data_IF_391167729741
#
_entry.id   IF_391167729741
#
_cell.length_a   1.000
_cell.length_b   1.000
_cell.length_c   1.000
_cell.angle_alpha   90.00
_cell.angle_beta   90.00
_cell.angle_gamma   90.00
#
_symmetry.space_group_name_H-M   'P 1'
#
loop_
_entity.id
_entity.type
_entity.pdbx_description
1 polymer ?
#
# COMPACT_ATOMS: atom_id res chain seq x y z
N UNK A 1 -38.64 -19.83 -15.76
CA UNK A 1 -38.31 -18.82 -14.86
C UNK A 1 -39.85 -18.81 -13.92
N UNK A 2 -38.75 -19.49 -12.68
CA UNK A 2 -40.04 -20.39 -11.59
C UNK A 2 -41.13 -18.62 -11.04
N UNK A 3 -42.29 -18.15 -12.04
CA UNK A 3 -42.48 -16.94 -11.59
C UNK A 3 -43.94 -17.09 -10.21
N UNK A 4 -43.40 -15.82 -9.55
CA UNK A 4 -43.90 -15.37 -8.26
C UNK A 4 -45.41 -15.90 -8.46
N UNK A 5 -45.84 -17.10 -7.25
CA UNK A 5 -47.18 -17.45 -7.47
C UNK A 5 -47.77 -16.18 -6.40
N UNK A 6 -49.07 -15.71 -6.63
CA UNK A 6 -49.90 -14.99 -5.42
C UNK A 6 -50.60 -15.95 -5.02
N UNK A 7 -50.41 -16.00 -3.58
CA UNK A 7 -51.13 -17.01 -2.80
C UNK A 7 -52.52 -16.02 -2.15
N UNK A 8 -52.67 -14.92 -2.65
CA UNK A 8 -54.54 -14.24 -2.03
C UNK A 8 -54.45 -13.62 -3.34
N UNK A 9 -55.62 -13.85 -4.31
CA UNK A 9 -56.48 -13.35 -5.22
C UNK A 9 -57.36 -12.39 -4.80
N UNK A 10 -57.63 -11.19 -5.40
CA UNK A 10 -58.52 -10.45 -4.92
C UNK A 10 -58.26 -9.26 -3.66
N UNK A 11 -56.82 -9.05 -3.25
CA UNK A 11 -56.58 -8.34 -2.16
C UNK A 11 -55.75 -7.00 -3.09
N UNK A 12 -56.58 -6.34 -2.38
CA UNK A 12 -55.87 -4.96 -2.64
C UNK A 12 -54.28 -4.54 -1.98
N UNK A 13 -53.01 -4.49 -2.09
CA UNK A 13 -51.82 -4.54 -1.47
C UNK A 13 -51.33 -3.79 -0.20
N UNK A 14 -52.83 -2.78 0.24
CA UNK A 14 -52.76 -2.25 1.20
C UNK A 14 -53.65 -2.85 2.59
N UNK A 15 -54.00 -3.83 1.99
CA UNK A 15 -55.15 -5.16 2.89
C UNK A 15 -54.13 -5.82 2.97
N UNK A 16 -52.81 -6.34 2.79
CA UNK A 16 -52.17 -7.84 2.99
C UNK A 16 -51.94 -7.22 4.56
N UNK A 17 -52.24 -8.70 5.50
CA UNK A 17 -51.01 -8.44 7.03
C UNK A 17 -49.85 -8.86 6.67
N UNK A 18 -49.04 -7.72 6.73
CA UNK A 18 -47.38 -7.44 6.74
C UNK A 18 -47.24 -7.64 8.19
N UNK A 19 -46.65 -8.75 8.51
CA UNK A 19 -45.53 -9.00 9.63
C UNK A 19 -44.57 -7.86 9.59
N UNK A 20 -44.59 -6.55 10.42
CA UNK A 20 -43.54 -5.63 10.19
C UNK A 20 -42.02 -6.42 11.25
N UNK A 21 -42.61 -7.32 12.14
CA UNK A 21 -41.37 -7.73 13.30
C UNK A 21 -41.06 -8.72 12.28
N UNK A 22 -41.50 -9.76 11.05
CA UNK A 22 -40.86 -10.69 10.48
C UNK A 22 -39.66 -10.13 9.26
N UNK A 23 -40.42 -9.35 9.02
CA UNK A 23 -39.69 -8.18 8.26
C UNK A 23 -38.61 -7.40 8.27
N UNK A 24 -38.85 -6.94 9.60
CA UNK A 24 -37.73 -6.21 10.76
C UNK A 24 -36.18 -7.28 10.52
N UNK A 25 -37.26 -8.12 11.12
CA UNK A 25 -35.82 -9.56 11.61
C UNK A 25 -35.24 -9.80 10.04
N UNK A 26 -35.83 -10.11 9.25
CA UNK A 26 -35.55 -10.37 7.86
C UNK A 26 -34.51 -9.17 7.17
N UNK A 27 -35.21 -7.90 7.45
CA UNK A 27 -33.81 -7.26 6.90
C UNK A 27 -32.58 -6.95 7.99
N UNK A 28 -32.53 -7.23 9.09
CA UNK A 28 -31.37 -7.13 9.56
C UNK A 28 -30.33 -8.53 9.09
N UNK A 29 -31.19 -10.03 9.03
CA UNK A 29 -30.77 -10.74 8.57
C UNK A 29 -30.04 -10.69 7.50
N UNK A 30 -30.39 -9.96 6.42
CA UNK A 30 -30.19 -9.75 4.85
C UNK A 30 -28.66 -8.57 5.30
N UNK A 31 -28.80 -7.63 6.22
CA UNK A 31 -27.95 -6.43 6.50
C UNK A 31 -26.78 -7.01 6.86
N UNK A 32 -27.05 -8.33 7.88
CA UNK A 32 -25.43 -9.19 8.50
C UNK A 32 -24.73 -9.70 7.18
N UNK A 33 -25.58 -10.24 6.49
CA UNK A 33 -25.03 -11.15 5.05
C UNK A 33 -24.60 -10.59 4.07
N UNK A 34 -24.89 -8.96 3.97
CA UNK A 34 -24.04 -7.96 3.01
C UNK A 34 -22.69 -7.43 3.56
N UNK A 35 -23.07 -7.29 4.98
CA UNK A 35 -21.95 -7.03 6.06
C UNK A 35 -20.72 -8.32 5.91
N UNK A 36 -21.08 -9.42 5.81
CA UNK A 36 -20.20 -10.71 6.09
C UNK A 36 -19.15 -10.57 4.91
N UNK A 37 -20.17 -10.45 3.73
CA UNK A 37 -19.63 -10.58 2.32
C UNK A 37 -18.68 -9.33 2.12
N UNK A 38 -18.63 -8.16 2.45
CA UNK A 38 -18.50 -7.02 2.75
C UNK A 38 -16.35 -7.49 3.47
N UNK A 39 -17.03 -7.80 4.45
CA UNK A 39 -15.62 -7.93 5.27
C UNK A 39 -15.07 -9.31 4.56
N UNK A 40 -15.31 -9.91 4.13
CA UNK A 40 -15.06 -11.28 3.30
C UNK A 40 -14.08 -10.73 2.07
N UNK A 41 -14.62 -9.64 1.20
CA UNK A 41 -13.96 -9.12 0.18
C UNK A 41 -12.61 -8.43 0.80
N UNK A 42 -12.95 -7.49 1.91
CA UNK A 42 -11.75 -6.90 2.35
C UNK A 42 -10.51 -7.87 3.17
N UNK A 43 -10.94 -8.95 3.83
CA UNK A 43 -10.11 -9.53 4.75
C UNK A 43 -8.78 -9.91 4.26
N UNK A 44 -8.43 -9.73 4.81
CA UNK A 44 -6.69 -9.71 4.56
C UNK A 44 -6.41 -11.73 5.22
N UNK A 45 -5.52 -12.29 4.56
CA UNK A 45 -5.61 -13.99 4.54
C UNK A 45 -6.15 -14.84 3.79
N UNK A 46 -6.47 -15.94 4.45
CA UNK A 46 -6.78 -16.90 3.04
C UNK A 46 -8.12 -17.16 3.04
N UNK A 47 -8.64 -16.74 1.78
CA UNK A 47 -10.39 -16.77 1.77
C UNK A 47 -10.96 -18.05 1.76
N UNK A 48 -10.28 -19.35 1.34
CA UNK A 48 -10.59 -20.47 1.91
C UNK A 48 -11.24 -20.47 3.45
N UNK A 49 -9.99 -20.07 4.44
CA UNK A 49 -10.20 -20.16 5.99
C UNK A 49 -11.43 -19.41 6.10
N UNK A 50 -11.25 -18.25 5.33
CA UNK A 50 -12.80 -17.31 5.86
C UNK A 50 -13.64 -18.03 5.79
N UNK A 51 -13.95 -18.33 4.59
CA UNK A 51 -15.27 -19.36 4.49
C UNK A 51 -15.70 -20.56 5.18
N UNK A 52 -14.31 -21.00 5.24
CA UNK A 52 -14.73 -22.39 6.53
C UNK A 52 -15.43 -21.95 7.76
N UNK A 53 -14.52 -20.80 8.35
CA UNK A 53 -15.18 -20.28 9.38
C UNK A 53 -16.27 -19.65 9.45
N UNK A 54 -17.16 -19.13 8.39
CA UNK A 54 -18.12 -18.44 8.59
C UNK A 54 -19.34 -19.76 8.21
N UNK A 55 -18.90 -21.04 7.57
CA UNK A 55 -20.15 -21.93 7.82
C UNK A 55 -19.67 -22.65 9.06
N UNK A 56 -18.61 -22.44 10.01
CA UNK A 56 -18.68 -23.57 11.32
C UNK A 56 -17.43 -24.03 11.16
N UNK A 57 -16.72 -23.97 10.40
CA UNK A 57 -15.48 -25.31 10.14
C UNK A 57 -14.44 -24.41 10.49
N UNK A 58 -14.31 -24.28 11.70
CA UNK A 58 -12.76 -23.63 12.50
C UNK A 58 -11.75 -24.33 12.28
N UNK A 59 -10.67 -23.77 12.84
CA UNK A 59 -9.11 -24.28 12.47
C UNK A 59 -8.45 -25.07 11.45
N UNK A 60 -8.95 -25.09 9.72
CA UNK A 60 -8.61 -25.30 8.96
C UNK A 60 -7.23 -24.32 8.10
N UNK A 61 -6.53 -25.33 8.09
CA UNK A 61 -5.21 -24.86 7.14
C UNK A 61 -5.79 -23.83 6.07
N UNK A 62 -4.14 -22.82 5.99
CA UNK A 62 -4.63 -22.05 4.73
C UNK A 62 -4.23 -22.62 3.68
N UNK A 63 -4.92 -22.44 2.60
CA UNK A 63 -5.84 -23.42 1.29
C UNK A 63 -4.15 -23.21 0.63
N UNK A 64 -3.22 -22.44 0.68
CA UNK A 64 -1.75 -22.38 -0.36
C UNK A 64 -2.54 -21.79 -1.87
N UNK A 65 -3.55 -21.98 -2.33
CA UNK A 65 -4.08 -21.78 -3.58
C UNK A 65 -4.67 -20.41 -4.09
N UNK A 66 -5.50 -19.27 -3.16
CA UNK A 66 -6.06 -18.74 -3.45
C UNK A 66 -5.18 -17.06 -3.76
N UNK A 67 -5.52 -16.20 -3.67
CA UNK A 67 -5.49 -14.89 -4.09
C UNK A 67 -4.43 -14.47 -2.85
N UNK A 68 -4.95 -14.12 -1.62
CA UNK A 68 -4.48 -13.86 -0.26
C UNK A 68 -3.25 -14.93 0.33
N UNK A 69 -3.75 -15.93 -0.17
CA UNK A 69 -2.26 -17.06 0.01
C UNK A 69 -1.28 -17.03 -1.50
N UNK A 70 -1.30 -16.56 -1.99
CA UNK A 70 -0.40 -15.96 -3.52
C UNK A 70 0.17 -14.89 -3.48
N UNK A 71 -0.51 -14.04 -2.77
CA UNK A 71 -0.41 -12.40 -2.63
C UNK A 71 1.30 -12.46 -1.73
N UNK A 72 0.97 -13.58 -0.75
CA UNK A 72 2.09 -13.36 0.67
C UNK A 72 3.19 -14.12 0.15
N UNK A 73 4.17 -13.00 -0.28
CA UNK A 73 5.94 -13.32 0.29
C UNK A 73 5.74 -13.43 1.27
N UNK A 74 6.09 -14.94 1.89
CA UNK A 74 6.28 -14.95 3.25
C UNK A 74 7.58 -14.64 3.84
N UNK A 75 7.18 -12.91 3.71
CA UNK A 75 8.52 -13.37 5.00
C UNK A 75 8.27 -13.28 6.35
N UNK A 76 9.29 -14.73 6.83
CA UNK A 76 9.19 -14.60 8.27
C UNK A 76 8.69 -13.46 9.10
N UNK A 77 8.20 -14.19 10.27
CA UNK A 77 8.12 -13.35 11.21
C UNK A 77 9.29 -13.25 11.78
N UNK A 78 9.84 -11.71 12.15
CA UNK A 78 10.82 -11.58 13.13
C UNK A 78 11.09 -10.59 13.43
N UNK A 79 12.31 -10.76 14.25
CA UNK A 79 12.42 -9.58 15.30
C UNK A 79 12.95 -8.20 14.69
N UNK A 80 11.83 -7.26 14.83
CA UNK A 80 12.03 -5.79 14.14
C UNK A 80 13.41 -4.77 14.76
N UNK A 81 13.94 -4.72 13.71
CA UNK A 81 15.49 -3.81 14.03
C UNK A 81 15.35 -2.51 14.59
N UNK A 82 15.91 -1.93 15.34
CA UNK A 82 15.73 -0.70 16.29
C UNK A 82 14.93 0.79 15.42
N UNK A 83 15.73 0.57 14.52
CA UNK A 83 15.26 1.92 13.08
C UNK A 83 13.90 1.61 12.05
N UNK A 84 13.41 0.04 12.55
CA UNK A 84 12.13 -0.44 12.03
C UNK A 84 11.19 -0.47 12.85
N UNK A 85 11.83 -0.55 14.29
CA UNK A 85 10.66 0.15 15.37
C UNK A 85 10.01 1.02 15.30
N UNK A 86 10.83 1.84 14.92
CA UNK A 86 10.35 3.51 15.12
C UNK A 86 9.51 4.07 14.02
N UNK A 87 9.45 3.44 12.71
CA UNK A 87 8.68 3.38 11.86
C UNK A 87 7.40 3.05 12.22
N UNK A 88 7.39 1.42 12.92
CA UNK A 88 5.98 1.08 13.39
C UNK A 88 5.65 1.78 13.98
N UNK A 89 6.18 2.39 15.30
CA UNK A 89 5.56 3.22 16.08
C UNK A 89 4.93 4.86 15.09
N UNK A 90 5.64 5.12 14.68
CA UNK A 90 5.21 6.07 13.89
C UNK A 90 4.05 6.26 13.11
N UNK A 91 4.16 5.21 12.45
CA UNK A 91 2.68 4.43 11.67
C UNK A 91 1.98 4.29 12.59
N UNK A 92 1.53 3.61 13.67
CA UNK A 92 0.70 3.76 14.73
C UNK A 92 0.13 4.40 14.93
N UNK A 93 1.26 5.35 15.67
CA UNK A 93 0.52 6.84 15.80
C UNK A 93 -0.33 7.76 15.08
N UNK A 94 0.34 7.66 13.52
CA UNK A 94 -0.59 8.33 12.50
C UNK A 94 -2.13 8.09 12.91
N UNK A 95 -2.35 6.64 12.61
CA UNK A 95 -3.70 5.84 13.03
C UNK A 95 -3.91 6.20 14.39
N UNK A 96 -3.20 6.43 15.59
CA UNK A 96 -4.28 6.89 16.96
C UNK A 96 -4.38 8.20 16.37
N UNK A 97 -3.61 9.85 16.03
CA UNK A 97 -3.82 11.05 15.93
C UNK A 97 -4.89 11.23 14.83
N UNK A 98 -5.14 9.98 13.97
CA UNK A 98 -6.48 10.16 12.83
C UNK A 98 -7.50 9.26 13.95
N UNK A 99 -7.49 9.20 15.22
CA UNK A 99 -8.43 8.65 15.85
C UNK A 99 -9.03 9.67 17.15
N UNK A 100 -10.19 9.49 17.50
CA UNK A 100 -10.63 9.53 19.00
C UNK A 100 -10.02 8.18 19.95
N UNK A 101 -9.18 8.58 20.88
CA UNK A 101 -9.50 8.33 22.20
C UNK A 101 -9.86 8.19 22.99
N UNK A 102 -11.32 7.01 23.61
CA UNK A 102 -11.78 6.57 24.51
C UNK A 102 -11.35 6.53 25.68
N UNK A 103 -9.56 5.45 25.77
CA UNK A 103 -9.44 5.08 27.21
C UNK A 103 -7.76 4.87 26.95
N UNK A 104 -7.31 4.51 27.41
CA UNK A 104 -5.59 4.13 27.53
C UNK A 104 -5.31 3.17 26.38
N UNK A 105 -5.70 2.27 26.15
CA UNK A 105 -5.88 0.95 24.87
C UNK A 105 -6.93 1.30 23.74
N UNK A 106 -8.13 2.04 23.97
CA UNK A 106 -9.69 1.87 22.90
C UNK A 106 -9.50 3.14 22.36
N UNK A 107 -9.47 3.00 21.08
CA UNK A 107 -9.33 4.09 19.98
C UNK A 107 -10.91 4.08 19.43
N UNK A 108 -11.38 4.86 18.83
CA UNK A 108 -12.32 5.32 17.83
C UNK A 108 -11.54 5.56 16.75
N UNK A 109 -11.83 4.96 15.30
CA UNK A 109 -11.45 5.46 13.96
C UNK A 109 -12.24 6.27 13.62
N UNK A 110 -11.69 7.27 13.05
CA UNK A 110 -12.58 8.30 12.04
C UNK A 110 -12.10 8.31 10.86
N UNK A 111 -11.35 7.88 10.07
CA UNK A 111 -10.76 7.76 8.71
C UNK A 111 -10.04 6.53 7.81
N UNK A 112 -10.56 5.78 6.71
CA UNK A 112 -9.91 5.05 6.55
C UNK A 112 -8.15 4.97 6.17
N UNK A 113 -8.29 3.50 5.73
CA UNK A 113 -6.67 3.34 5.49
C UNK A 113 -6.17 4.27 4.76
N UNK A 114 -6.70 4.30 3.38
CA UNK A 114 -6.13 5.28 2.39
C UNK A 114 -5.65 6.77 2.75
N UNK A 115 -6.61 6.97 3.51
CA UNK A 115 -6.75 8.82 4.21
C UNK A 115 -5.69 9.23 5.10
N UNK A 116 -5.02 7.90 5.96
CA UNK A 116 -4.53 7.45 6.63
C UNK A 116 -2.72 7.84 6.21
N UNK A 117 -2.59 6.92 5.41
CA UNK A 117 -1.24 6.52 4.66
C UNK A 117 -1.38 7.95 3.77
N UNK A 118 -1.72 8.65 3.38
CA UNK A 118 -1.91 10.06 2.33
C UNK A 118 -1.28 11.13 3.15
N UNK A 119 -1.99 10.83 4.76
CA UNK A 119 -1.50 12.08 5.88
C UNK A 119 0.20 11.79 6.13
N UNK A 120 0.53 10.09 6.58
CA UNK A 120 1.79 10.12 6.73
C UNK A 120 2.72 10.26 5.59
N UNK A 121 2.26 10.16 4.64
CA UNK A 121 3.02 10.71 3.43
C UNK A 121 3.46 12.25 3.17
N UNK A 122 2.52 12.95 3.72
CA UNK A 122 2.36 14.17 3.47
C UNK A 122 2.01 14.30 2.47
N UNK A 123 0.32 14.02 2.24
CA UNK A 123 -0.15 14.49 0.72
C UNK A 123 -0.68 15.69 0.81
N UNK A 124 -0.76 16.67 -0.19
CA UNK A 124 -1.54 18.24 -0.77
C UNK A 124 -3.01 17.84 -1.04
N UNK A 125 -3.33 16.41 -1.43
CA UNK A 125 -4.82 16.35 -1.82
C UNK A 125 -5.63 16.64 -0.94
N UNK A 126 -6.89 18.03 -1.50
CA UNK A 126 -7.95 18.56 -1.02
C UNK A 126 -8.35 17.78 0.15
N UNK A 127 -8.88 16.62 0.42
CA UNK A 127 -9.53 16.09 0.81
C UNK A 127 -8.25 15.88 2.40
N UNK A 128 -7.44 15.72 2.09
CA UNK A 128 -6.53 16.09 3.28
C UNK A 128 -6.45 17.49 4.43
N UNK A 129 -5.99 18.20 3.35
CA UNK A 129 -6.24 19.73 3.72
C UNK A 129 -7.58 20.28 4.45
N UNK A 130 -8.80 19.77 3.61
CA UNK A 130 -10.37 19.81 4.15
C UNK A 130 -10.56 19.14 5.46
N UNK A 131 -9.88 18.38 6.06
CA UNK A 131 -9.59 17.53 7.03
C UNK A 131 -9.18 18.25 7.99
N UNK A 132 -8.01 19.14 7.65
CA UNK A 132 -6.79 19.60 9.17
C UNK A 132 -5.57 18.28 9.24
N UNK A 133 -5.45 17.71 8.29
CA UNK A 133 -4.57 16.43 8.90
C UNK A 133 -3.21 17.52 8.41
N UNK A 134 -2.97 18.17 7.74
CA UNK A 134 -1.54 18.54 7.23
C UNK A 134 -1.42 19.24 9.01
N UNK A 135 -2.16 19.31 10.09
CA UNK A 135 -1.43 19.97 10.99
C UNK A 135 -1.24 18.77 12.03
N UNK A 136 -1.32 17.79 11.73
CA UNK A 136 -1.21 17.07 12.59
C UNK A 136 0.68 16.81 12.81
N UNK A 137 1.12 16.46 14.08
CA UNK A 137 2.06 16.17 14.14
C UNK A 137 2.89 15.00 13.39
N UNK A 138 1.90 13.79 12.55
CA UNK A 138 1.77 12.71 12.04
C UNK A 138 2.19 13.13 10.69
N UNK A 139 2.07 14.12 10.33
CA UNK A 139 1.89 14.42 8.62
C UNK A 139 3.13 14.57 8.17
N UNK A 140 3.47 13.96 6.81
CA UNK A 140 4.61 13.62 6.27
C UNK A 140 5.64 12.55 6.90
N UNK A 141 5.19 12.41 8.02
CA UNK A 141 6.46 11.69 8.97
C UNK A 141 7.02 10.52 8.50
N UNK A 142 6.18 9.92 7.61
CA UNK A 142 6.96 8.60 6.72
C UNK A 142 6.84 9.12 5.18
N UNK A 143 7.16 10.03 4.74
CA UNK A 143 7.31 10.82 3.35
C UNK A 143 8.42 10.23 3.02
N UNK A 144 9.67 10.06 3.88
CA UNK A 144 11.08 9.55 2.97
C UNK A 144 10.88 7.38 2.37
N UNK A 145 9.64 6.88 2.88
CA UNK A 145 9.47 5.42 2.64
C UNK A 145 8.69 5.26 1.55
N UNK A 146 7.54 6.05 0.88
CA UNK A 146 7.36 5.82 0.09
C UNK A 146 6.15 4.91 0.28
N UNK A 147 4.73 5.37 -0.56
CA UNK A 147 3.95 5.03 -0.67
C UNK A 147 3.94 3.65 -0.66
N UNK A 148 4.60 2.59 -1.66
CA UNK A 148 4.53 1.34 -2.03
C UNK A 148 4.66 0.89 -0.72
N UNK A 149 5.53 0.92 0.33
CA UNK A 149 6.20 0.57 1.57
C UNK A 149 5.50 0.35 2.27
N UNK A 150 4.75 2.13 2.40
CA UNK A 150 4.15 2.02 3.68
C UNK A 150 2.63 1.10 3.77
N UNK A 151 1.67 1.11 2.18
CA UNK A 151 1.03 0.66 2.14
C UNK A 151 1.34 -0.88 2.38
N UNK A 152 2.28 -1.51 2.22
CA UNK A 152 2.62 -2.87 2.65
C UNK A 152 2.63 -2.83 4.11
N UNK A 153 3.29 -1.98 4.79
CA UNK A 153 3.53 -2.25 6.20
C UNK A 153 2.02 -1.99 6.92
N UNK A 154 0.99 -1.26 6.14
CA UNK A 154 -0.12 -1.59 6.97
C UNK A 154 -0.72 -3.19 6.77
N UNK A 155 -0.37 -3.61 5.51
CA UNK A 155 -1.38 -4.97 5.45
C UNK A 155 -0.27 -5.80 6.12
N UNK A 156 1.26 -5.49 6.77
CA UNK A 156 1.73 -6.54 7.44
C UNK A 156 0.82 -5.93 9.24
N UNK A 157 0.62 -4.41 9.44
CA UNK A 157 0.02 -4.48 10.82
C UNK A 157 -1.61 -5.32 10.55
N UNK A 158 -2.24 -5.38 10.01
CA UNK A 158 -4.03 -6.01 9.79
C UNK A 158 -3.32 -7.26 9.88
N UNK A 159 -2.40 -8.18 9.38
CA UNK A 159 -2.00 -9.44 9.01
C UNK A 159 -1.39 -9.98 10.98
N UNK A 160 -0.89 -9.28 11.79
CA UNK A 160 -0.19 -8.55 12.86
C UNK A 160 -1.34 -8.73 13.73
N UNK A 161 -2.62 -7.78 13.47
CA UNK A 161 -3.94 -7.55 14.45
C UNK A 161 -3.23 -6.83 15.14
N UNK A 162 -2.48 -5.71 14.70
CA UNK A 162 -2.12 -4.46 14.95
C UNK A 162 -3.33 -3.48 14.94
N UNK A 163 -3.68 -3.61 13.91
CA UNK A 163 -4.90 -2.67 13.11
C UNK A 163 -5.77 -3.55 12.50
N UNK A 164 -7.04 -3.42 12.32
CA UNK A 164 -8.31 -3.63 11.91
C UNK A 164 -8.99 -2.72 10.61
N UNK A 165 -9.63 -3.47 9.87
CA UNK A 165 -11.11 -2.19 9.34
C UNK A 165 -12.42 -2.87 10.05
N UNK A 166 -12.78 -1.95 10.45
CA UNK A 166 -14.29 -1.70 10.95
C UNK A 166 -15.19 -1.27 10.27
N UNK A 167 -16.58 -1.22 9.72
CA UNK A 167 -17.47 -0.76 9.18
C UNK A 167 -18.03 -0.03 10.27
N UNK A 168 -18.40 1.36 9.73
CA UNK A 168 -19.47 2.51 10.12
C UNK A 168 -20.20 2.53 9.72
N UNK A 169 -21.33 2.54 9.58
CA UNK A 169 -22.53 2.57 8.31
C UNK A 169 -21.83 1.75 7.11
N UNK A 170 -21.77 2.96 6.22
CA UNK A 170 -21.18 2.52 4.58
C UNK A 170 -19.68 2.28 4.59
N UNK A 171 -18.97 3.26 5.47
CA UNK A 171 -17.33 3.71 5.55
C UNK A 171 -16.64 2.59 5.61
N UNK A 172 -15.75 1.90 5.34
CA UNK A 172 -14.63 1.33 5.82
C UNK A 172 -13.73 2.23 6.55
N UNK A 173 -13.36 2.14 7.70
CA UNK A 173 -12.43 2.48 8.95
C UNK A 173 -11.54 1.82 9.65
N UNK A 174 -10.25 2.68 9.31
CA UNK A 174 -8.79 2.15 10.27
C UNK A 174 -8.99 1.98 11.52
N UNK A 175 -8.96 1.28 12.17
CA UNK A 175 -9.29 0.69 13.67
C UNK A 175 -7.92 0.38 14.27
N UNK A 176 -6.96 1.22 15.53
CA UNK A 176 -5.90 0.52 16.03
C UNK A 176 -6.22 -0.38 17.19
N UNK A 177 -6.21 -1.64 17.30
CA UNK A 177 -6.28 -2.37 18.32
C UNK A 177 -5.99 -2.38 19.02
N UNK A 178 -5.97 -3.10 20.27
CA UNK A 178 -5.68 -2.62 21.65
C UNK A 178 -3.96 -3.82 21.33
N UNK A 179 -3.93 -4.15 21.23
CA UNK A 179 -2.42 -4.73 20.50
C UNK A 179 -1.99 -3.83 20.40
N UNK A 180 -2.50 -3.27 18.79
CA UNK A 180 -1.69 -2.25 17.92
C UNK A 180 -1.28 -0.84 18.96
N UNK A 181 -2.04 -0.48 20.17
CA UNK A 181 -1.83 0.57 20.86
C UNK A 181 -0.81 0.18 22.06
N UNK A 182 -0.79 -1.01 22.38
CA UNK A 182 0.33 -1.25 23.34
C UNK A 182 1.64 -1.62 22.85
N UNK A 183 1.66 -1.82 21.43
CA UNK A 183 3.01 -1.79 20.61
C UNK A 183 3.45 -0.42 20.25
N UNK A 184 2.35 0.35 20.08
CA UNK A 184 2.39 1.86 19.62
C UNK A 184 3.22 2.58 20.95
N UNK A 185 3.06 2.02 22.10
CA UNK A 185 2.99 2.74 23.51
C UNK A 185 4.50 2.36 24.11
N UNK A 186 4.93 0.92 23.18
CA UNK A 186 6.36 0.38 23.35
C UNK A 186 5.98 -0.91 24.47
N UNK A 187 4.04 -1.32 24.93
CA UNK A 187 4.41 -1.55 26.27
C UNK A 187 4.35 -3.18 26.03
N UNK A 188 4.30 -3.72 24.51
CA UNK A 188 4.92 -5.08 23.36
C UNK A 188 5.71 -4.67 22.46
N UNK A 189 6.48 -5.71 22.06
CA UNK A 189 7.40 -6.14 20.95
C UNK A 189 6.88 -7.18 20.46
N UNK A 190 5.83 -7.45 19.34
CA UNK A 190 5.71 -8.86 18.70
C UNK A 190 6.52 -9.04 17.41
N UNK A 191 6.97 -10.10 17.22
CA UNK A 191 7.57 -10.05 16.04
C UNK A 191 6.60 -9.95 14.51
N UNK A 192 7.54 -9.39 13.74
CA UNK A 192 6.74 -8.85 12.45
C UNK A 192 7.54 -8.93 11.16
N UNK A 193 6.93 -9.50 10.21
CA UNK A 193 7.02 -9.67 8.84
C UNK A 193 7.12 -8.75 8.41
N UNK A 194 7.99 -7.46 8.45
CA UNK A 194 7.64 -6.21 7.59
C UNK A 194 8.20 -6.64 6.49
N UNK A 195 7.68 -5.29 5.41
CA UNK A 195 8.04 -5.35 4.30
C UNK A 195 9.59 -5.22 3.99
N UNK A 196 10.13 -5.22 3.18
CA UNK A 196 11.46 -4.84 2.70
C UNK A 196 11.69 -3.25 2.26
N UNK A 197 12.68 -2.36 3.03
CA UNK A 197 12.56 -1.39 2.86
C UNK A 197 13.81 -1.00 0.94
N UNK A 198 12.64 -1.24 0.08
CA UNK A 198 13.14 -1.11 -1.27
C UNK A 198 12.98 0.58 -1.14
N UNK A 199 12.67 1.55 -0.72
CA UNK A 199 12.83 2.66 -0.95
C UNK A 199 13.98 3.54 0.29
N UNK A 200 14.46 2.83 1.12
CA UNK A 200 15.48 3.49 1.98
C UNK A 200 16.50 3.74 2.14
N UNK A 201 17.52 2.89 0.86
CA UNK A 201 18.95 2.42 0.30
C UNK A 201 19.33 4.34 0.05
N UNK A 202 18.61 5.47 -0.46
CA UNK A 202 18.48 6.25 -0.89
C UNK A 202 18.82 7.33 -0.02
N UNK A 203 17.87 7.24 1.43
CA UNK A 203 17.46 8.43 1.97
C UNK A 203 18.65 8.62 3.75
N UNK A 204 19.35 7.80 3.42
CA UNK A 204 20.40 8.28 4.80
C UNK A 204 21.84 8.76 4.01
N UNK A 205 21.54 8.84 2.71
CA UNK A 205 22.68 9.97 2.18
C UNK A 205 22.87 11.17 1.75
N UNK A 206 21.53 11.75 2.68
CA UNK A 206 21.55 13.48 2.46
C UNK A 206 22.14 14.34 3.51
N UNK A 207 23.23 13.87 4.22
CA UNK A 207 24.15 14.79 5.51
C UNK A 207 25.52 13.87 5.55
N UNK A 208 25.67 13.71 4.16
CA UNK A 208 27.41 13.79 4.69
C UNK A 208 27.94 14.35 3.26
N UNK A 209 28.64 14.93 3.33
CA UNK A 209 29.55 16.07 2.62
C UNK A 209 29.80 14.94 1.44
N UNK A 210 30.01 15.59 0.38
CA UNK A 210 30.47 14.75 -1.27
C UNK A 210 31.89 14.04 -0.93
N UNK A 211 32.23 12.70 -0.46
CA UNK A 211 33.28 11.97 -0.93
C UNK A 211 32.75 11.45 -2.57
N UNK A 212 33.54 12.15 -3.21
CA UNK A 212 34.13 11.65 -4.58
C UNK A 212 33.73 10.69 -4.75
N UNK A 213 32.88 9.61 -5.21
CA UNK A 213 33.34 7.80 -5.61
C UNK A 213 32.71 6.66 -4.84
N UNK A 214 31.68 6.47 -4.84
CA UNK A 214 31.14 5.09 -5.08
C UNK A 214 29.94 5.06 -6.66
N UNK A 215 30.34 3.64 -6.68
CA UNK A 215 29.70 3.57 -8.24
C UNK A 215 28.95 2.21 -7.80
N UNK A 216 27.97 2.03 -8.55
CA UNK A 216 26.95 1.03 -8.49
C UNK A 216 28.00 -0.78 -8.77
N UNK A 217 28.27 -1.68 -8.22
CA UNK A 217 28.95 -2.61 -8.81
C UNK A 217 28.43 -3.32 -10.25
N UNK A 218 29.45 -3.23 -11.32
CA UNK A 218 28.48 -4.17 -12.49
C UNK A 218 28.38 -3.28 -13.68
N UNK A 219 28.87 -1.91 -14.41
CA UNK A 219 29.84 -0.70 -14.71
C UNK A 219 30.76 -1.10 -15.24
N UNK A 220 30.66 -1.50 -16.44
CA UNK A 220 31.72 -1.71 -17.60
C UNK A 220 32.22 0.32 -17.53
N UNK A 221 31.58 0.91 -17.78
CA UNK A 221 31.85 2.16 -18.14
C UNK A 221 31.39 3.36 -17.69
N UNK A 222 32.47 3.73 -16.54
CA UNK A 222 31.84 4.62 -15.70
C UNK A 222 31.66 6.34 -15.75
N UNK A 223 32.38 6.54 -17.03
CA UNK A 223 32.38 7.39 -17.37
C UNK A 223 30.93 7.67 -17.90
N UNK A 224 30.84 6.76 -19.17
CA UNK A 224 29.53 6.76 -19.17
C UNK A 224 28.45 6.76 -18.55
N UNK A 225 28.51 5.94 -17.64
CA UNK A 225 27.18 5.88 -16.40
C UNK A 225 27.08 7.38 -15.92
N UNK A 226 28.05 7.96 -15.81
CA UNK A 226 28.03 9.84 -15.04
C UNK A 226 27.28 10.51 -15.88
N UNK A 227 27.26 10.53 -17.35
CA UNK A 227 26.57 11.37 -18.20
C UNK A 227 25.35 10.58 -18.52
N UNK A 228 25.19 9.39 -18.41
CA UNK A 228 23.70 9.25 -18.73
C UNK A 228 22.50 9.52 -17.55
N UNK A 229 23.79 9.50 -15.98
CA UNK A 229 22.51 10.38 -15.08
C UNK A 229 22.54 11.55 -14.77
N UNK A 230 23.70 11.99 -15.73
CA UNK A 230 23.29 13.86 -15.88
C UNK A 230 22.12 14.11 -16.89
N UNK A 231 22.35 13.32 -18.15
CA UNK A 231 21.33 13.77 -18.78
C UNK A 231 19.69 13.38 -18.63
N UNK A 232 19.58 12.29 -17.64
CA UNK A 232 18.62 11.70 -17.06
C UNK A 232 17.96 12.83 -15.46
N UNK A 233 19.11 13.34 -15.44
CA UNK A 233 18.65 14.54 -14.53
C UNK A 233 18.03 15.63 -15.05
N UNK A 234 18.75 16.41 -16.06
CA UNK A 234 18.26 17.45 -16.56
C UNK A 234 16.68 17.11 -17.23
N UNK A 235 16.07 16.19 -17.69
CA UNK A 235 15.48 15.58 -18.33
C UNK A 235 14.08 15.62 -17.38
N UNK A 236 14.53 15.00 -16.20
CA UNK A 236 13.51 15.27 -15.08
C UNK A 236 13.40 16.37 -15.07
N UNK A 237 14.37 17.42 -14.87
CA UNK A 237 14.20 18.88 -14.03
C UNK A 237 13.42 19.62 -15.27
N UNK A 238 13.14 19.50 -16.49
CA UNK A 238 12.29 19.92 -17.55
C UNK A 238 11.13 19.45 -17.11
N UNK A 239 10.82 18.14 -16.88
CA UNK A 239 9.64 17.52 -17.06
C UNK A 239 8.99 17.77 -15.35
N UNK A 240 9.18 18.52 -14.51
CA UNK A 240 8.86 18.30 -13.28
C UNK A 240 8.83 17.43 -12.60
N UNK A 241 9.65 16.08 -13.17
CA UNK A 241 8.82 14.34 -12.63
C UNK A 241 10.21 13.66 -12.17
N UNK A 242 10.27 13.19 -10.70
CA UNK A 242 11.83 12.25 -10.17
C UNK A 242 12.42 11.80 -11.45
N UNK A 243 13.83 11.51 -11.18
CA UNK A 243 14.84 11.31 -12.71
C UNK A 243 14.49 9.81 -12.47
N UNK A 244 14.05 9.02 -11.32
CA UNK A 244 13.68 7.45 -12.12
C UNK A 244 12.71 7.42 -12.76
N UNK A 245 12.00 8.34 -12.94
CA UNK A 245 10.56 8.10 -14.08
C UNK A 245 10.94 8.28 -15.31
N UNK A 246 12.17 9.14 -15.81
CA UNK A 246 12.75 8.70 -17.12
C UNK A 246 13.50 7.29 -17.39
N UNK A 247 14.19 7.45 -16.16
CA UNK A 247 15.02 5.67 -16.34
C UNK A 247 15.43 5.60 -15.08
N UNK A 248 14.66 4.12 -14.90
CA UNK A 248 15.34 3.47 -13.28
C UNK A 248 17.15 3.36 -13.59
N UNK A 249 17.64 3.29 -12.42
CA UNK A 249 19.35 3.47 -12.05
C UNK A 249 19.27 1.78 -13.16
N UNK A 250 18.91 0.42 -12.83
CA UNK A 250 19.18 -0.35 -13.58
C UNK A 250 19.32 -0.53 -15.15
N UNK A 251 17.79 0.41 -15.88
CA UNK A 251 18.36 0.59 -17.06
C UNK A 251 19.60 1.89 -17.69
N UNK A 252 19.79 2.55 -16.87
CA UNK A 252 21.12 3.10 -17.20
C UNK A 252 22.40 2.44 -17.01
N UNK A 253 22.08 1.58 -16.18
CA UNK A 253 23.68 0.46 -16.06
C UNK A 253 23.46 -0.29 -17.30
N UNK A 254 22.52 -0.91 -17.82
CA UNK A 254 22.28 -1.28 -18.98
C UNK A 254 22.51 -0.96 -20.15
N UNK A 255 22.39 0.47 -20.14
CA UNK A 255 22.95 1.25 -21.76
C UNK A 255 23.99 1.54 -21.49
N UNK A 256 24.81 1.76 -20.21
CA UNK A 256 26.38 1.86 -20.24
C UNK A 256 27.11 1.11 -20.49
N UNK A 257 26.61 -0.37 -20.28
CA UNK A 257 27.10 -1.61 -20.39
C UNK A 257 26.68 -2.37 -21.65
N UNK A 258 25.87 -1.94 -22.23
CA UNK A 258 25.61 -2.48 -23.72
C UNK A 258 25.90 -1.50 -24.56
N UNK A 259 26.13 0.13 -24.90
CA UNK A 259 26.14 0.81 -25.41
C UNK A 259 25.47 0.79 -26.49
N UNK A 260 24.07 0.96 -26.29
CA UNK A 260 23.35 0.60 -27.90
C UNK A 260 23.08 1.80 -28.99
N UNK A 261 23.17 1.18 -30.19
CA UNK A 261 23.77 1.86 -31.54
C UNK A 261 22.44 2.61 -31.92
N UNK A 262 21.62 1.93 -31.60
CA UNK A 262 20.07 2.29 -32.21
C UNK A 262 18.72 1.53 -31.66
N UNK A 263 17.75 2.26 -31.62
CA UNK A 263 16.54 2.26 -31.12
C UNK A 263 16.43 0.34 -30.78
N UNK A 264 16.57 -0.29 -32.06
CA UNK A 264 16.69 -1.97 -31.73
C UNK A 264 17.04 -2.97 -30.78
N UNK A 265 18.01 -1.85 -30.78
CA UNK A 265 18.84 -2.86 -29.74
C UNK A 265 18.77 -2.42 -28.51
N UNK A 266 18.05 -0.94 -28.23
CA UNK A 266 17.60 -0.98 -26.94
C UNK A 266 16.23 -1.15 -26.49
N UNK A 267 15.89 -1.75 -26.73
CA UNK A 267 14.70 -2.04 -26.95
C UNK A 267 14.16 -3.19 -25.85
N UNK A 268 15.55 -4.01 -26.22
CA UNK A 268 15.70 -5.58 -25.42
C UNK A 268 15.84 -5.33 -24.29
N UNK A 269 16.09 -3.70 -23.27
CA UNK A 269 16.56 -3.85 -22.01
C UNK A 269 15.32 -3.39 -21.54
N UNK A 270 15.21 -4.37 -20.34
CA UNK A 270 13.43 -4.45 -19.53
C UNK A 270 13.62 -3.18 -18.78
N UNK A 271 12.23 -2.59 -18.98
CA UNK A 271 12.01 -0.86 -18.46
C UNK A 271 12.25 0.08 -19.74
N UNK A 272 12.63 -0.53 -21.11
CA UNK A 272 12.32 0.50 -22.20
C UNK A 272 10.92 0.58 -22.83
N UNK A 273 10.26 0.83 -22.40
CA UNK A 273 8.67 0.60 -22.94
C UNK A 273 8.34 1.20 -24.35
N UNK A 274 7.47 1.22 -25.09
CA UNK A 274 7.44 2.21 -26.64
C UNK A 274 7.29 3.66 -26.57
N UNK A 275 6.29 4.30 -25.10
CA UNK A 275 6.33 5.31 -24.92
C UNK A 275 7.94 5.93 -25.06
N UNK A 276 8.55 5.44 -24.49
CA UNK A 276 10.22 5.65 -23.88
C UNK A 276 10.70 5.75 -25.28
N UNK A 277 10.77 4.58 -25.72
CA UNK A 277 11.67 4.24 -26.79
C UNK A 277 11.12 5.87 -27.85
N UNK A 278 10.42 6.53 -28.07
CA UNK A 278 9.78 7.57 -28.75
C UNK A 278 10.36 8.85 -28.32
N UNK A 279 10.14 9.16 -27.17
CA UNK A 279 9.84 10.46 -26.23
C UNK A 279 11.66 10.47 -25.52
N UNK A 280 12.16 9.73 -24.90
CA UNK A 280 12.91 9.40 -23.89
C UNK A 280 14.60 8.93 -24.23
N UNK A 281 14.21 8.40 -24.94
CA UNK A 281 15.36 7.42 -25.29
C UNK A 281 16.74 8.10 -26.34
N UNK A 282 15.64 8.91 -27.35
CA UNK A 282 17.05 9.61 -28.30
C UNK A 282 18.04 10.25 -27.39
N UNK A 283 17.30 11.19 -26.74
CA UNK A 283 18.43 11.47 -26.01
C UNK A 283 19.80 10.95 -25.19
N UNK A 284 18.98 9.72 -24.91
CA UNK A 284 20.45 8.64 -24.31
C UNK A 284 21.45 7.81 -25.20
N UNK A 285 20.90 7.71 -26.77
CA UNK A 285 21.46 7.28 -27.40
C UNK A 285 22.43 8.22 -28.20
N UNK A 286 22.26 9.82 -28.24
CA UNK A 286 23.43 10.53 -28.47
C UNK A 286 24.11 10.85 -27.55
N UNK A 287 23.87 10.48 -26.45
CA UNK A 287 25.51 10.69 -25.09
C UNK A 287 26.09 9.17 -25.50
N UNK A 288 25.35 8.19 -25.56
CA UNK A 288 26.24 6.82 -26.04
C UNK A 288 27.19 7.31 -27.41
N UNK A 289 26.77 7.82 -28.11
CA UNK A 289 27.44 8.38 -29.13
C UNK A 289 28.41 9.36 -29.18
N UNK A 290 28.10 10.18 -28.61
CA UNK A 290 28.92 11.16 -28.08
C UNK A 290 30.35 10.60 -27.08
N UNK A 291 30.33 9.51 -26.49
CA UNK A 291 30.92 8.59 -25.57
C UNK A 291 31.71 7.89 -25.99
N UNK A 292 31.24 6.91 -27.61
CA UNK A 292 32.09 6.18 -27.87
C UNK A 292 33.03 6.38 -28.62
#
# INVERSE_FOLDING_TARGET
>A
MRGSRILQLGKVGHVLPLDALALAIKAQRDEARLKAVIDFAYAAGCRQQWILNYFGERNSQPCGRCDGCRGRKQVANRTVKADEWTLVKMALSGVARMSTRRSTDVWTPRFGKRKIIQCLLGSQAAPILDAGLDALSTYGILKSEGSAYVDALFECFEQAGLVQVVMEGEYPLLELTELGSRVMRGAEKPTLALPERTAGAIASASSRQVKKGEVPAGIADQALYQKLAAKRSELAAASGKPAYTVFPNFVLVELANRKPTSEREAISIRGIGPAKLKTVLPDFLEVIAEHS
#
